data_IF_357436141999
#
_entry.id   IF_357436141999
#
_cell.length_a   1.000
_cell.length_b   1.000
_cell.length_c   1.000
_cell.angle_alpha   90.00
_cell.angle_beta   90.00
_cell.angle_gamma   90.00
#
_symmetry.space_group_name_H-M   'P 1'
#
loop_
_entity.id
_entity.type
_entity.pdbx_description
1 polymer ?
#
# COMPACT_ATOMS: atom_id res chain seq x y z
N UNK A 1 24.64 16.27 22.87
CA UNK A 1 24.09 16.16 22.05
C UNK A 1 24.11 14.50 21.25
N UNK A 2 23.10 14.09 21.12
CA UNK A 2 22.75 13.09 20.26
C UNK A 2 21.15 12.88 20.50
N UNK A 3 20.11 13.45 19.78
CA UNK A 3 18.80 13.22 19.97
C UNK A 3 17.69 13.01 18.54
N UNK A 4 18.66 12.04 17.90
CA UNK A 4 18.90 12.10 16.58
C UNK A 4 18.01 10.84 15.99
N UNK A 5 17.82 9.87 16.91
CA UNK A 5 17.45 8.38 16.72
C UNK A 5 16.03 8.16 16.28
N UNK A 6 15.06 8.77 16.88
CA UNK A 6 13.82 8.63 16.40
C UNK A 6 13.20 8.63 15.88
N UNK A 7 13.47 9.65 14.99
CA UNK A 7 13.26 10.53 13.83
C UNK A 7 13.05 9.68 12.37
N UNK A 8 14.14 8.76 12.73
CA UNK A 8 14.37 8.31 11.35
C UNK A 8 13.39 6.85 10.64
N UNK A 9 13.04 6.40 11.84
CA UNK A 9 12.20 5.14 11.88
C UNK A 9 10.53 5.61 11.60
N UNK A 10 10.26 6.95 12.00
CA UNK A 10 9.05 7.43 12.04
C UNK A 10 9.10 8.11 10.47
N UNK A 11 10.30 7.95 9.61
CA UNK A 11 9.96 8.70 8.59
C UNK A 11 10.06 7.82 7.56
N UNK A 12 10.59 6.84 7.92
CA UNK A 12 10.42 5.26 6.95
C UNK A 12 9.02 4.45 7.11
N UNK A 13 8.32 4.93 8.59
CA UNK A 13 7.27 4.20 8.30
C UNK A 13 5.95 5.21 7.40
N UNK A 14 6.40 6.73 7.93
CA UNK A 14 5.68 7.76 6.99
C UNK A 14 5.46 7.16 5.53
N UNK A 15 6.83 6.62 5.02
CA UNK A 15 7.21 6.82 3.42
C UNK A 15 6.57 5.48 2.99
N UNK A 16 6.52 4.59 3.59
CA UNK A 16 5.88 2.89 3.42
C UNK A 16 4.32 3.14 3.48
N UNK A 17 3.93 3.79 4.63
CA UNK A 17 2.30 4.17 4.51
C UNK A 17 2.32 5.14 3.19
N UNK A 18 2.68 6.45 2.73
CA UNK A 18 2.55 6.84 1.80
C UNK A 18 2.76 6.29 0.45
N UNK A 19 3.57 4.99 0.16
CA UNK A 19 3.48 4.29 -0.84
C UNK A 19 2.38 3.27 -1.45
N UNK A 20 1.73 2.95 0.21
CA UNK A 20 0.56 1.77 0.34
C UNK A 20 -0.63 3.14 -0.25
N UNK A 21 -0.92 3.87 0.47
CA UNK A 21 -1.54 5.08 -0.12
C UNK A 21 -1.51 5.02 -1.67
N UNK A 22 -0.31 6.08 -1.76
CA UNK A 22 -0.25 6.71 -3.48
C UNK A 22 -0.41 4.76 -4.58
N UNK A 23 -0.40 4.11 -4.09
CA UNK A 23 -0.31 3.00 -4.93
C UNK A 23 -1.87 1.89 -4.64
N UNK A 24 -2.61 2.43 -4.03
CA UNK A 24 -4.16 1.92 -3.49
C UNK A 24 -4.91 3.20 -4.38
N UNK A 25 -4.18 3.78 -5.00
CA UNK A 25 -4.80 4.73 -5.80
C UNK A 25 -4.95 4.02 -7.30
N UNK A 26 -4.37 3.08 -7.72
CA UNK A 26 -4.67 2.00 -8.70
C UNK A 26 -5.41 1.39 -8.76
N UNK A 27 -6.44 1.59 -7.25
CA UNK A 27 -7.51 1.02 -6.63
C UNK A 27 -8.96 2.02 -6.77
N UNK A 28 -9.07 2.62 -7.51
CA UNK A 28 -10.27 3.98 -7.70
C UNK A 28 -11.31 3.47 -7.06
N UNK A 29 -12.09 2.79 -7.73
CA UNK A 29 -13.36 2.21 -7.58
C UNK A 29 -13.55 1.85 -5.94
N UNK A 30 -12.98 0.69 -5.83
CA UNK A 30 -13.04 0.48 -4.23
C UNK A 30 -12.60 1.40 -3.13
N UNK A 31 -11.84 2.06 -3.48
CA UNK A 31 -11.47 3.80 -2.41
C UNK A 31 -12.87 4.74 -2.45
N UNK A 32 -13.79 5.01 -3.87
CA UNK A 32 -14.85 5.48 -3.71
C UNK A 32 -16.17 4.50 -3.18
N UNK A 33 -16.08 3.86 -3.15
CA UNK A 33 -16.70 2.69 -2.36
C UNK A 33 -16.53 3.10 -0.87
N UNK A 34 -15.66 3.90 -0.21
CA UNK A 34 -15.38 3.98 1.21
C UNK A 34 -14.20 2.71 1.71
N UNK A 35 -13.57 1.95 0.48
CA UNK A 35 -13.06 0.86 1.47
C UNK A 35 -11.69 1.66 1.88
N UNK A 36 -11.29 0.57 2.85
CA UNK A 36 -9.56 0.74 3.28
C UNK A 36 -8.93 -0.52 3.03
N UNK A 37 -7.54 -0.29 2.65
CA UNK A 37 -6.10 -0.73 2.62
C UNK A 37 -6.32 -1.83 4.42
N UNK A 38 -6.51 -3.08 4.38
CA UNK A 38 -6.77 -3.92 5.42
C UNK A 38 -4.95 -4.39 5.50
N UNK A 39 -4.64 -4.80 4.15
CA UNK A 39 -3.39 -5.83 4.01
C UNK A 39 -2.78 -5.00 2.66
N UNK A 40 -1.15 -5.40 2.40
CA UNK A 40 -0.60 -4.74 0.94
C UNK A 40 0.19 -5.96 0.83
N UNK A 41 0.44 -6.85 0.08
CA UNK A 41 1.74 -7.53 -0.67
C UNK A 41 2.37 -7.07 -1.48
N UNK A 42 3.42 -7.37 -1.70
CA UNK A 42 4.38 -7.09 -2.64
C UNK A 42 5.25 -8.30 -2.96
N UNK A 43 4.67 -8.65 -4.40
CA UNK A 43 5.68 -10.00 -5.55
C UNK A 43 6.09 -9.09 -6.26
N UNK A 44 7.69 -9.64 -5.96
CA UNK A 44 9.07 -9.46 -7.08
C UNK A 44 8.95 -10.24 -7.49
N UNK A 45 8.76 -10.34 -9.33
CA UNK A 45 8.98 -11.06 -10.04
C UNK A 45 10.53 -11.03 -10.96
N UNK A 46 11.12 -10.29 -10.66
CA UNK A 46 12.58 -9.30 -11.10
C UNK A 46 12.66 -8.21 -11.35
N UNK A 47 13.70 -8.01 -12.24
CA UNK A 47 14.14 -6.22 -12.35
C UNK A 47 13.65 -5.68 -12.69
N UNK A 48 12.44 -6.19 -13.40
CA UNK A 48 11.21 -5.25 -14.08
C UNK A 48 9.48 -5.82 -14.10
N UNK A 49 9.55 -7.06 -13.15
CA UNK A 49 8.58 -7.21 -12.78
C UNK A 49 7.58 -7.15 -11.36
N UNK A 50 7.19 -6.29 -10.70
CA UNK A 50 5.84 -6.40 -9.62
C UNK A 50 4.98 -6.08 -9.74
N UNK A 51 4.35 -6.92 -8.72
CA UNK A 51 2.82 -7.56 -8.86
C UNK A 51 2.53 -6.60 -7.30
N UNK A 52 1.83 -5.83 -6.74
CA UNK A 52 1.45 -5.39 -5.79
C UNK A 52 -0.35 -5.68 -5.89
N UNK A 53 -0.36 -6.73 -4.48
CA UNK A 53 -1.92 -7.01 -3.92
C UNK A 53 -2.33 -5.97 -3.14
N UNK A 54 -3.55 -5.37 -2.96
CA UNK A 54 -4.16 -4.73 -1.82
C UNK A 54 -4.97 -5.87 -1.45
N UNK A 55 -5.56 -5.66 0.02
CA UNK A 55 -6.43 -6.37 0.14
C UNK A 55 -7.00 -5.25 0.86
N UNK A 56 -8.47 -5.20 0.31
CA UNK A 56 -9.34 -3.80 0.64
C UNK A 56 -10.57 -4.59 1.47
N UNK A 57 -11.22 -3.80 2.89
CA UNK A 57 -12.02 -3.66 3.58
C UNK A 57 -13.05 -2.84 3.14
N UNK A 58 -14.35 -3.27 2.72
CA UNK A 58 -15.09 -1.91 2.66
C UNK A 58 -16.13 -1.75 4.12
N UNK A 59 -17.07 -0.74 3.96
CA UNK A 59 -17.88 0.02 4.65
C UNK A 59 -18.90 -1.27 4.80
N UNK A 60 -19.01 -2.57 5.70
CA UNK A 60 -19.90 -3.29 5.18
C UNK A 60 -19.44 -4.50 5.78
N UNK A 61 -17.98 -4.78 6.08
CA UNK A 61 -17.32 -5.78 6.54
C UNK A 61 -16.67 -7.00 5.27
N UNK A 62 -17.21 -7.05 3.86
CA UNK A 62 -16.48 -7.27 2.84
C UNK A 62 -15.01 -7.15 2.66
N UNK A 63 -14.02 -8.10 1.87
CA UNK A 63 -12.81 -8.10 1.26
C UNK A 63 -13.25 -7.85 0.30
N UNK A 64 -12.21 -6.99 -0.26
CA UNK A 64 -11.92 -7.45 -1.92
C UNK A 64 -10.19 -6.87 -2.19
N UNK A 65 -9.74 -8.06 -2.97
CA UNK A 65 -8.63 -7.88 -3.60
C UNK A 65 -8.30 -6.91 -4.46
N UNK A 66 -7.35 -5.80 -4.95
CA UNK A 66 -7.14 -5.21 -6.00
C UNK A 66 -5.69 -5.65 -6.51
N UNK A 67 -5.42 -6.08 -7.68
CA UNK A 67 -3.71 -6.09 -7.79
C UNK A 67 -3.29 -4.42 -8.93
N UNK A 68 -2.29 -4.58 -8.98
CA UNK A 68 -2.03 -3.98 -9.82
C UNK A 68 -0.43 -3.91 -10.36
N UNK A 69 0.06 -4.68 -11.54
CA UNK A 69 1.16 -5.17 -12.02
C UNK A 69 1.74 -3.71 -12.42
N UNK A 70 2.64 -3.90 -12.17
CA UNK A 70 3.84 -3.00 -12.77
C UNK A 70 5.23 -3.06 -13.15
N UNK A 71 5.06 -3.60 -14.75
CA UNK A 71 5.96 -4.08 -15.31
C UNK A 71 6.91 -2.94 -15.90
N UNK A 72 7.49 -2.76 -15.46
CA UNK A 72 8.78 -1.51 -16.05
C UNK A 72 9.23 -1.43 -17.53
#
# INVERSE_FOLDING_TARGET
MIETSKSVLAAIALVAAATSAARAAECPDLLARGAKVADSYVMDFGANDTLYVYVMRLPGGSVETCTSRKKL
#
